data_IF_527112364435
#
_entry.id   IF_527112364435
#
_cell.length_a   1.000
_cell.length_b   1.000
_cell.length_c   1.000
_cell.angle_alpha   90.00
_cell.angle_beta   90.00
_cell.angle_gamma   90.00
#
_symmetry.space_group_name_H-M   'P 1'
#
loop_
_entity.id
_entity.type
_entity.pdbx_description
1 polymer ?
#
# COMPACT_ATOMS: atom_id res chain seq x y z
N UNK A 1 22.13 11.12 -26.95
CA UNK A 1 20.68 11.38 -27.71
C UNK A 1 19.75 11.06 -26.51
N UNK A 2 18.49 12.01 -26.07
CA UNK A 2 17.79 12.04 -24.86
C UNK A 2 16.78 11.61 -25.37
N UNK A 3 15.78 10.23 -24.64
CA UNK A 3 14.76 9.46 -24.63
C UNK A 3 13.32 9.97 -23.77
N UNK A 4 12.51 10.85 -24.08
CA UNK A 4 10.97 10.39 -23.29
C UNK A 4 10.21 9.35 -22.85
N UNK A 5 10.07 8.90 -21.79
CA UNK A 5 8.82 7.70 -21.74
C UNK A 5 7.98 8.18 -20.83
N UNK A 6 6.71 8.27 -21.34
CA UNK A 6 5.27 8.60 -20.48
C UNK A 6 5.31 7.10 -19.89
N UNK A 7 4.38 7.19 -18.65
CA UNK A 7 4.25 5.76 -17.92
C UNK A 7 2.83 6.39 -17.00
N UNK A 8 2.21 5.37 -16.56
CA UNK A 8 1.53 5.46 -15.70
C UNK A 8 1.49 5.17 -14.26
N UNK A 9 1.31 6.46 -13.57
CA UNK A 9 1.83 5.33 -11.55
C UNK A 9 -0.03 5.48 -11.34
N UNK A 10 -0.05 4.68 -10.26
CA UNK A 10 -1.51 4.36 -9.77
C UNK A 10 -1.03 4.89 -8.21
N UNK A 11 -1.87 5.59 -7.75
CA UNK A 11 -2.13 5.97 -6.23
C UNK A 11 -3.96 5.34 -5.73
N UNK A 12 -3.92 5.54 -4.35
CA UNK A 12 -5.17 4.82 -3.79
C UNK A 12 -5.84 6.30 -3.87
N UNK A 13 -6.71 6.37 -3.89
CA UNK A 13 -7.89 7.39 -4.10
C UNK A 13 -7.92 7.89 -2.36
N UNK A 14 -7.68 7.08 -1.42
CA UNK A 14 -8.27 7.09 0.12
C UNK A 14 -7.29 7.49 0.87
N UNK A 15 -5.61 6.69 0.45
CA UNK A 15 -5.11 7.04 1.74
C UNK A 15 -3.55 8.07 0.95
N UNK A 16 -3.95 8.54 -0.76
CA UNK A 16 -3.22 8.82 -1.36
C UNK A 16 -1.68 7.99 -1.90
N UNK A 17 -1.64 6.83 -1.39
CA UNK A 17 -0.09 5.95 -1.36
C UNK A 17 -0.22 5.61 -2.82
N UNK A 18 0.72 5.70 -3.32
CA UNK A 18 1.71 5.27 -4.45
C UNK A 18 1.65 3.82 -4.49
N UNK A 19 1.25 3.32 -5.71
CA UNK A 19 1.67 1.74 -5.73
C UNK A 19 3.37 1.57 -6.08
N UNK A 20 3.93 0.66 -4.89
CA UNK A 20 5.09 0.52 -4.87
C UNK A 20 5.33 -0.90 -5.74
N UNK A 21 6.25 -1.25 -6.27
CA UNK A 21 7.11 -3.02 -6.53
C UNK A 21 7.03 -3.45 -5.18
N UNK A 22 6.01 -4.68 -5.44
CA UNK A 22 6.39 -5.41 -4.19
C UNK A 22 7.85 -6.15 -4.13
N UNK A 23 8.46 -5.89 -5.06
CA UNK A 23 9.98 -6.95 -5.17
C UNK A 23 11.05 -5.50 -5.29
N UNK A 24 10.52 -4.33 -4.89
CA UNK A 24 11.70 -3.69 -4.71
C UNK A 24 10.84 -2.35 -4.73
N UNK A 25 11.60 -1.43 -3.57
CA UNK A 25 11.26 -0.29 -3.16
C UNK A 25 10.50 0.97 -4.21
N UNK A 26 10.52 0.77 -5.34
CA UNK A 26 10.39 1.46 -6.71
C UNK A 26 8.95 1.90 -7.01
N UNK A 27 8.69 2.94 -7.57
CA UNK A 27 7.16 2.84 -8.04
C UNK A 27 6.94 1.83 -8.74
N UNK A 28 5.99 1.32 -9.41
CA UNK A 28 5.62 0.43 -10.17
C UNK A 28 5.01 1.79 -11.14
N UNK A 29 5.60 1.24 -12.36
CA UNK A 29 5.04 1.89 -13.86
C UNK A 29 4.61 1.18 -14.80
N UNK A 30 3.38 2.14 -15.21
CA UNK A 30 2.56 1.18 -16.20
C UNK A 30 2.42 1.92 -17.63
N UNK A 31 2.78 0.95 -18.84
CA UNK A 31 3.06 1.61 -20.21
C UNK A 31 1.30 2.22 -20.31
N UNK A 32 0.10 0.84 -20.31
CA UNK A 32 -1.08 0.85 -20.77
C UNK A 32 -2.60 0.95 -19.46
N UNK A 33 -3.07 1.41 -18.98
CA UNK A 33 -4.35 2.15 -18.40
C UNK A 33 -4.78 0.40 -17.58
N UNK A 34 -5.54 -0.25 -19.14
CA UNK A 34 -6.24 -1.65 -19.18
C UNK A 34 -5.01 -2.77 -18.66
N UNK A 35 -3.99 -2.66 -19.27
CA UNK A 35 -2.81 -3.44 -17.82
C UNK A 35 -3.09 -3.19 -16.77
N UNK A 36 -2.70 -1.60 -16.37
CA UNK A 36 -2.65 -1.39 -14.98
C UNK A 36 -4.32 -1.40 -14.27
N UNK A 37 -5.24 -1.49 -14.81
CA UNK A 37 -6.52 -2.06 -14.09
C UNK A 37 -6.60 -3.34 -13.78
N UNK A 38 -6.37 -4.45 -14.96
CA UNK A 38 -5.73 -5.63 -14.88
C UNK A 38 -5.04 -5.90 -13.59
N UNK A 39 -3.93 -5.70 -13.58
CA UNK A 39 -3.20 -5.73 -12.67
C UNK A 39 -3.44 -5.34 -11.36
N UNK A 40 -4.20 -4.29 -11.07
CA UNK A 40 -4.68 -3.97 -9.84
C UNK A 40 -5.68 -4.87 -9.26
N UNK A 41 -6.32 -5.35 -10.36
CA UNK A 41 -7.73 -6.35 -9.71
C UNK A 41 -7.09 -7.50 -9.11
N UNK A 42 -6.14 -8.10 -10.06
CA UNK A 42 -5.41 -9.33 -9.77
C UNK A 42 -4.58 -9.47 -8.25
N UNK A 43 -3.93 -8.04 -8.25
CA UNK A 43 -3.65 -7.54 -6.82
C UNK A 43 -4.54 -7.43 -5.87
N UNK A 44 -5.86 -7.69 -6.13
CA UNK A 44 -6.67 -7.04 -4.91
C UNK A 44 -7.41 -5.76 -4.56
N UNK A 45 -6.56 -4.75 -5.49
CA UNK A 45 -7.26 -3.75 -5.38
C UNK A 45 -8.70 -3.43 -5.85
N UNK A 46 -9.35 -2.48 -5.06
CA UNK A 46 -10.56 -2.70 -5.26
C UNK A 46 -10.97 -1.38 -6.44
N UNK A 47 -10.90 -1.56 -7.81
CA UNK A 47 -11.46 -0.89 -8.72
C UNK A 47 -12.82 -0.40 -8.87
N UNK A 48 -13.66 0.64 -9.11
CA UNK A 48 -14.40 1.00 -9.31
C UNK A 48 -14.79 1.80 -10.77
N UNK A 49 -15.66 0.64 -11.53
CA UNK A 49 -15.91 1.19 -12.85
C UNK A 49 -14.77 0.39 -13.73
N UNK A 50 -14.66 1.45 -14.76
CA UNK A 50 -12.88 1.35 -15.54
C UNK A 50 -11.89 2.09 -15.03
N UNK A 51 -11.50 2.34 -13.55
CA UNK A 51 -10.85 2.83 -13.26
C UNK A 51 -10.61 4.50 -12.43
N UNK A 52 -12.37 4.80 -12.59
CA UNK A 52 -13.14 6.00 -11.97
C UNK A 52 -12.72 5.93 -10.75
N UNK A 53 -12.25 4.56 -9.64
CA UNK A 53 -12.12 4.61 -8.07
C UNK A 53 -11.06 3.44 -7.80
N UNK A 54 -9.91 3.95 -6.93
CA UNK A 54 -8.97 2.84 -6.97
C UNK A 54 -8.98 2.92 -5.18
N UNK A 55 -9.16 1.84 -4.71
CA UNK A 55 -8.55 2.11 -3.40
C UNK A 55 -7.63 0.65 -3.40
N UNK A 56 -6.26 0.68 -2.43
CA UNK A 56 -5.41 -0.28 -2.02
C UNK A 56 -6.23 -1.67 -1.33
N UNK A 57 -5.66 -2.43 -0.78
CA UNK A 57 -6.06 -3.75 -0.47
C UNK A 57 -6.09 -3.34 1.44
N UNK A 58 -5.37 -2.34 1.84
CA UNK A 58 -5.45 -1.81 3.28
C UNK A 58 -6.34 -0.86 3.57
N UNK A 59 -6.85 -0.13 2.54
CA UNK A 59 -8.27 1.34 2.60
C UNK A 59 -9.30 0.32 2.91
N UNK A 60 -9.46 -1.18 1.69
CA UNK A 60 -10.59 -1.79 1.23
C UNK A 60 -10.63 -2.35 2.69
N UNK A 61 -9.47 -2.95 3.27
CA UNK A 61 -9.81 -3.88 4.59
C UNK A 61 -10.25 -2.99 5.67
N UNK A 62 -9.49 -1.81 6.18
CA UNK A 62 -10.35 -0.75 6.83
C UNK A 62 -11.58 -0.71 7.17
N UNK A 63 -12.26 -0.15 5.94
CA UNK A 63 -13.41 0.28 5.44
C UNK A 63 -14.38 -1.02 5.73
N UNK A 64 -14.00 -2.66 5.39
CA UNK A 64 -14.82 -3.53 5.41
C UNK A 64 -15.02 -3.78 6.91
N UNK A 65 -13.73 -3.61 7.78
CA UNK A 65 -13.44 -3.85 9.62
C UNK A 65 -14.48 -3.04 10.28
N UNK A 66 -14.20 -1.36 9.77
CA UNK A 66 -15.10 -0.49 9.75
C UNK A 66 -16.88 -0.66 10.10
N UNK A 67 -16.98 -1.36 8.91
CA UNK A 67 -18.43 -1.65 8.36
C UNK A 67 -18.97 -2.58 9.00
N UNK A 68 -18.13 -3.72 9.79
CA UNK A 68 -18.19 -4.85 10.63
C UNK A 68 -18.61 -4.33 12.03
N UNK A 69 -17.94 -3.25 12.73
CA UNK A 69 -18.10 -3.01 13.52
C UNK A 69 -16.33 -3.19 14.49
N UNK A 70 -16.24 -3.57 13.93
CA UNK A 70 -14.31 -3.94 14.00
C UNK A 70 -13.40 -3.27 14.35
N UNK A 71 -12.51 -2.76 15.37
CA UNK A 71 -11.46 -2.00 15.42
C UNK A 71 -10.32 -2.21 14.85
N UNK A 72 -9.79 -1.67 14.24
CA UNK A 72 -7.91 -1.81 14.19
C UNK A 72 -7.51 -1.61 15.21
N UNK A 73 -6.55 -2.22 15.97
CA UNK A 73 -5.91 -2.01 17.41
C UNK A 73 -5.44 -0.59 17.03
N UNK A 74 -4.11 -0.13 17.93
CA UNK A 74 -3.36 1.10 17.46
C UNK A 74 -2.13 0.35 17.08
N UNK A 75 -1.42 1.36 15.90
CA UNK A 75 -0.07 0.88 15.58
C UNK A 75 0.73 0.35 15.86
N UNK A 76 1.25 -0.66 15.69
CA UNK A 76 2.82 -1.20 16.32
C UNK A 76 3.99 -0.82 15.43
N UNK A 77 4.52 -0.39 15.75
CA UNK A 77 6.69 0.14 14.92
C UNK A 77 6.80 -1.63 14.47
N UNK A 78 7.20 -1.95 13.40
CA UNK A 78 7.69 -3.04 13.08
C UNK A 78 9.26 -3.24 13.53
N UNK A 79 9.15 -4.28 14.60
CA UNK A 79 10.44 -4.67 15.04
C UNK A 79 11.21 -5.38 13.99
N UNK A 80 11.71 -5.32 13.22
CA UNK A 80 12.73 -5.50 12.32
C UNK A 80 14.08 -5.03 12.81
N UNK A 81 14.56 -5.96 13.44
CA UNK A 81 15.95 -5.79 14.19
C UNK A 81 17.08 -6.14 12.65
N UNK A 82 18.32 -5.70 13.17
CA UNK A 82 19.12 -5.87 12.13
C UNK A 82 19.53 -6.89 11.90
N UNK A 83 19.08 -8.58 12.29
CA UNK A 83 19.14 -9.89 11.56
C UNK A 83 18.10 -10.51 10.62
N UNK A 84 16.93 -9.37 10.30
CA UNK A 84 16.51 -9.63 9.47
C UNK A 84 16.51 -9.00 8.35
N UNK A 85 16.53 -9.27 7.15
CA UNK A 85 16.58 -8.92 5.61
C UNK A 85 15.90 -7.26 5.24
N UNK A 86 15.15 -7.01 6.30
CA UNK A 86 14.03 -5.71 5.98
C UNK A 86 14.75 -4.41 6.46
N UNK A 87 16.11 -3.97 6.59
CA UNK A 87 16.53 -2.35 7.19
C UNK A 87 16.79 -1.18 6.10
N UNK A 88 15.72 -0.77 5.86
CA UNK A 88 16.03 0.28 4.83
C UNK A 88 17.28 1.54 5.85
N UNK A 89 17.10 1.41 7.28
CA UNK A 89 17.97 2.24 7.55
C UNK A 89 18.39 1.63 8.98
N UNK A 90 19.81 1.81 9.47
CA UNK A 90 20.52 0.57 10.20
C UNK A 90 20.33 1.94 11.52
N UNK A 91 19.43 2.74 11.91
CA UNK A 91 19.90 3.86 12.78
C UNK A 91 18.14 4.06 13.26
N UNK A 92 17.64 3.68 12.34
CA UNK A 92 15.96 4.13 12.22
C UNK A 92 15.07 3.20 12.31
N UNK A 93 15.31 1.85 12.27
CA UNK A 93 14.34 0.71 11.51
C UNK A 93 13.51 0.84 10.81
N UNK A 94 12.86 -0.08 9.91
CA UNK A 94 12.68 0.04 8.60
C UNK A 94 11.16 1.31 8.41
N UNK A 95 10.76 1.97 9.54
CA UNK A 95 10.02 3.16 9.49
C UNK A 95 8.08 2.57 8.90
N UNK A 96 8.20 1.63 8.92
CA UNK A 96 6.53 0.46 8.56
C UNK A 96 6.33 0.37 10.24
N UNK A 97 5.64 1.24 10.50
CA UNK A 97 4.42 0.52 11.14
C UNK A 97 2.78 -0.58 11.21
N UNK A 98 2.52 -1.39 11.40
CA UNK A 98 1.35 -2.30 11.45
C UNK A 98 0.35 -2.15 12.30
N UNK A 99 -0.68 -2.19 11.65
CA UNK A 99 -1.94 -2.48 12.97
C UNK A 99 -2.88 -3.92 12.37
N UNK A 100 -3.42 -4.52 12.76
CA UNK A 100 -4.71 -5.26 12.77
C UNK A 100 -6.01 -5.33 13.27
N UNK A 101 -6.91 -6.35 13.01
CA UNK A 101 -8.25 -6.40 13.47
C UNK A 101 -8.59 -7.70 14.02
N UNK A 102 -8.54 -7.47 15.78
CA UNK A 102 -8.03 -8.39 16.54
C UNK A 102 -9.42 -9.46 15.99
N UNK A 103 -10.59 -8.95 15.35
CA UNK A 103 -12.01 -10.43 15.02
C UNK A 103 -11.61 -11.06 13.90
N UNK A 104 -11.04 -10.37 12.76
CA UNK A 104 -10.87 -11.23 11.62
C UNK A 104 -9.29 -10.96 11.10
N UNK A 105 -8.46 -11.02 11.91
CA UNK A 105 -7.34 -11.19 11.89
C UNK A 105 -6.19 -10.41 10.16
N UNK A 106 -6.90 -8.87 9.75
CA UNK A 106 -6.84 -8.75 8.82
C UNK A 106 -5.82 -7.45 9.09
N UNK A 107 -4.48 -7.51 8.74
CA UNK A 107 -3.36 -7.00 8.77
C UNK A 107 -3.20 -5.60 7.96
N UNK A 108 -2.93 -4.88 8.44
CA UNK A 108 -2.52 -3.46 7.31
C UNK A 108 -1.18 -2.94 7.46
N UNK A 109 -0.24 -1.75 7.01
CA UNK A 109 0.93 -1.34 7.32
C UNK A 109 0.71 -0.26 6.57
N UNK A 110 1.87 0.87 7.20
CA UNK A 110 2.35 2.09 7.04
C UNK A 110 3.32 2.17 6.44
N UNK A 111 4.18 3.23 6.24
CA UNK A 111 5.30 3.43 6.12
C UNK A 111 5.10 5.10 6.86
N UNK A 112 5.98 6.12 7.32
CA UNK A 112 6.70 7.04 7.59
C UNK A 112 6.03 8.50 6.71
N UNK A 113 5.62 8.16 5.95
CA UNK A 113 5.74 9.17 4.44
C UNK A 113 4.08 9.19 4.73
N UNK A 114 2.86 8.49 5.39
CA UNK A 114 1.94 8.31 6.03
C UNK A 114 1.77 9.04 7.02
N UNK A 115 2.03 9.71 7.90
CA UNK A 115 1.85 10.11 8.95
C UNK A 115 1.68 11.84 8.96
N UNK A 116 1.95 12.33 7.67
CA UNK A 116 2.21 13.99 7.73
C UNK A 116 1.14 14.15 6.57
N UNK A 117 0.15 13.25 6.57
CA UNK A 117 -1.50 14.15 5.53
C UNK A 117 -2.45 14.11 6.58
#
# INVERSE_FOLDING_TARGET
MLTITTCLVVSCDTCCVVLTDPDSEGTLHFTDEAQALAWLRAEGWHVIGDGRGLSCRDCVARRECSRSGHVFTTWFDCLCGPAREHCADPVNGCGRSYSWCERCGKQTTRTPEQEVA
#
